data_IF_513089528990
#
_entry.id   IF_513089528990
#
_cell.length_a   1.000
_cell.length_b   1.000
_cell.length_c   1.000
_cell.angle_alpha   90.00
_cell.angle_beta   90.00
_cell.angle_gamma   90.00
#
_symmetry.space_group_name_H-M   'P 1'
#
loop_
_entity.id
_entity.type
_entity.pdbx_description
1 polymer ?
#
# COMPACT_ATOMS: atom_id res chain seq x y z
N UNK A 1 4.99 16.12 -40.37
CA UNK A 1 4.17 15.53 -39.26
C UNK A 1 4.82 14.74 -38.25
N UNK A 2 5.06 15.49 -37.09
CA UNK A 2 5.79 14.86 -35.95
C UNK A 2 5.37 13.94 -35.05
N UNK A 3 5.25 12.90 -35.14
CA UNK A 3 4.45 11.62 -34.23
C UNK A 3 4.58 11.77 -32.55
N UNK A 4 3.66 11.96 -32.36
CA UNK A 4 3.74 12.13 -30.44
C UNK A 4 3.96 10.54 -29.65
N UNK A 5 4.83 11.35 -28.27
CA UNK A 5 5.12 9.86 -27.77
C UNK A 5 4.39 10.22 -26.41
N UNK A 6 3.29 9.51 -25.85
CA UNK A 6 2.49 9.65 -24.25
C UNK A 6 3.63 8.67 -23.18
N UNK A 7 4.43 9.04 -22.70
CA UNK A 7 4.57 7.99 -21.48
C UNK A 7 3.50 7.21 -20.98
N UNK A 8 4.23 6.32 -20.24
CA UNK A 8 2.95 5.72 -19.32
C UNK A 8 3.21 6.46 -17.85
N UNK A 9 1.63 6.29 -17.51
CA UNK A 9 1.84 7.33 -16.23
C UNK A 9 1.12 6.89 -15.32
N UNK A 10 1.27 6.60 -14.25
CA UNK A 10 0.09 6.43 -13.12
C UNK A 10 -0.88 7.20 -12.34
N UNK A 11 -2.08 7.32 -12.80
CA UNK A 11 -2.78 8.23 -11.93
C UNK A 11 -3.26 8.40 -10.35
N UNK A 12 -2.73 9.46 -10.36
CA UNK A 12 -2.69 10.29 -8.75
C UNK A 12 -3.83 9.66 -7.94
N UNK A 13 -3.93 9.31 -6.80
CA UNK A 13 -5.15 8.19 -6.05
C UNK A 13 -6.16 7.46 -6.45
N UNK A 14 -5.83 7.07 -7.81
CA UNK A 14 -5.92 5.73 -8.28
C UNK A 14 -4.60 4.32 -8.90
N UNK A 15 -5.78 3.78 -9.06
CA UNK A 15 -4.70 2.16 -9.78
C UNK A 15 -4.42 2.09 -11.06
N UNK A 16 -5.08 3.01 -11.80
CA UNK A 16 -5.05 3.21 -13.44
C UNK A 16 -3.54 3.59 -13.84
N UNK A 17 -3.35 2.75 -14.59
CA UNK A 17 -2.22 3.35 -15.24
C UNK A 17 -2.44 3.82 -16.77
N UNK A 18 -2.18 5.03 -17.52
CA UNK A 18 -2.20 5.40 -19.20
C UNK A 18 -1.52 4.20 -19.91
N UNK A 19 -1.67 3.43 -20.89
CA UNK A 19 -0.73 2.38 -21.66
C UNK A 19 0.53 3.97 -22.47
N UNK A 20 1.39 3.26 -22.52
CA UNK A 20 2.49 3.93 -23.20
C UNK A 20 1.59 4.28 -24.95
N UNK A 21 2.05 5.26 -25.15
CA UNK A 21 1.66 5.51 -26.65
C UNK A 21 2.80 6.10 -27.42
N UNK A 22 3.46 5.37 -27.94
CA UNK A 22 4.33 5.73 -29.19
C UNK A 22 4.05 5.87 -30.56
N UNK A 23 4.98 6.95 -31.51
CA UNK A 23 4.60 7.21 -32.87
C UNK A 23 3.26 7.28 -33.42
N UNK A 24 2.27 8.10 -32.18
CA UNK A 24 1.08 9.02 -32.58
C UNK A 24 1.20 10.15 -33.71
N UNK A 25 1.38 9.60 -34.75
CA UNK A 25 0.65 10.25 -35.69
C UNK A 25 -0.99 11.17 -35.78
N UNK A 26 -0.98 12.30 -35.36
CA UNK A 26 -2.32 12.57 -35.11
C UNK A 26 -3.15 13.14 -36.31
N UNK A 27 -1.99 12.84 -37.65
CA UNK A 27 -2.47 12.96 -38.93
C UNK A 27 -3.44 11.93 -39.49
N UNK A 28 -3.16 10.74 -38.85
CA UNK A 28 -3.29 9.63 -39.54
C UNK A 28 -4.09 8.86 -38.82
N UNK A 29 -4.15 8.92 -36.91
CA UNK A 29 -5.26 8.65 -36.12
C UNK A 29 -6.02 9.30 -36.14
N UNK A 30 -6.60 10.85 -36.17
CA UNK A 30 -7.69 11.71 -35.82
C UNK A 30 -8.40 11.93 -36.82
N UNK A 31 -8.50 10.78 -38.23
CA UNK A 31 -8.97 11.23 -39.87
C UNK A 31 -8.91 12.62 -40.18
N UNK A 32 -7.65 13.43 -39.88
CA UNK A 32 -7.17 14.96 -40.60
C UNK A 32 -6.30 14.39 -41.89
N UNK A 33 -6.35 13.67 -42.17
CA UNK A 33 -5.73 12.71 -43.35
C UNK A 33 -6.70 12.64 -44.46
N UNK A 34 -7.82 12.62 -44.05
CA UNK A 34 -9.00 12.06 -45.19
C UNK A 34 -10.04 13.90 -44.98
N UNK A 35 -10.04 14.95 -43.69
CA UNK A 35 -10.76 15.42 -44.35
C UNK A 35 -9.76 16.57 -45.00
N UNK A 36 -8.60 17.10 -44.47
CA UNK A 36 -7.46 17.79 -45.24
C UNK A 36 -6.95 17.06 -46.49
N UNK A 37 -7.43 17.43 -47.74
CA UNK A 37 -7.08 17.17 -48.84
C UNK A 37 -5.88 17.18 -49.40
N UNK A 38 -5.48 18.07 -48.78
CA UNK A 38 -3.67 18.31 -48.93
C UNK A 38 -2.62 18.63 -47.78
N UNK A 39 -1.61 18.76 -47.85
CA UNK A 39 -0.59 19.03 -46.51
C UNK A 39 -0.13 20.13 -46.99
N UNK A 40 -0.76 21.28 -48.03
CA UNK A 40 -0.28 22.81 -48.66
C UNK A 40 -1.46 23.67 -47.92
N UNK A 41 -2.33 23.23 -46.60
CA UNK A 41 -3.30 23.92 -46.36
C UNK A 41 -2.65 24.50 -44.50
N UNK A 42 -2.62 26.09 -44.36
CA UNK A 42 -2.30 26.33 -42.86
C UNK A 42 -4.06 25.87 -42.15
N UNK A 43 -3.67 25.75 -41.29
CA UNK A 43 -4.45 25.57 -40.22
C UNK A 43 -4.78 25.91 -38.51
N UNK A 44 -4.95 26.64 -38.02
CA UNK A 44 -5.21 26.85 -36.54
C UNK A 44 -5.89 25.91 -36.08
N UNK A 45 -4.94 24.82 -34.79
CA UNK A 45 -5.62 24.00 -34.05
C UNK A 45 -5.70 24.63 -32.61
N UNK A 46 -6.32 24.57 -31.94
CA UNK A 46 -6.37 25.11 -30.46
C UNK A 46 -7.12 23.98 -29.43
N UNK A 47 -6.64 23.20 -28.72
CA UNK A 47 -7.55 22.53 -27.45
C UNK A 47 -6.78 22.82 -25.88
N UNK A 48 -8.05 23.49 -25.56
CA UNK A 48 -7.75 23.74 -23.85
C UNK A 48 -8.57 22.65 -23.15
N UNK A 49 -7.85 21.61 -22.36
CA UNK A 49 -8.29 21.11 -21.39
C UNK A 49 -8.43 21.41 -20.01
N UNK A 50 -9.02 21.24 -19.56
CA UNK A 50 -8.96 22.33 -17.67
C UNK A 50 -9.49 21.23 -16.88
N UNK A 51 -9.57 20.57 -16.02
CA UNK A 51 -9.95 19.90 -14.85
C UNK A 51 -9.46 21.21 -13.23
N UNK A 52 -10.65 21.44 -12.71
CA UNK A 52 -10.52 21.92 -11.36
C UNK A 52 -11.06 21.12 -10.63
N UNK A 53 -10.08 20.02 -9.43
CA UNK A 53 -11.01 19.50 -8.68
C UNK A 53 -11.42 19.99 -7.44
N UNK A 54 -12.72 19.37 -7.33
CA UNK A 54 -13.63 20.95 -5.88
C UNK A 54 -12.50 20.07 -4.75
N UNK A 55 -12.23 21.00 -3.34
CA UNK A 55 -12.07 21.03 -2.31
C UNK A 55 -13.60 20.43 -1.48
N UNK A 56 -14.61 20.55 -1.99
CA UNK A 56 -16.00 20.51 -1.10
C UNK A 56 -16.31 19.15 -1.32
N UNK A 57 -16.82 18.76 -0.13
CA UNK A 57 -16.85 17.24 0.22
C UNK A 57 -18.54 17.16 0.44
N UNK A 58 -19.24 15.38 -0.18
CA UNK A 58 -20.85 15.38 0.52
C UNK A 58 -20.51 14.58 1.60
N UNK A 59 -21.28 14.72 2.58
CA UNK A 59 -21.54 13.99 4.23
C UNK A 59 -22.49 12.49 3.88
N UNK A 60 -22.10 12.02 3.72
CA UNK A 60 -23.06 10.89 3.80
C UNK A 60 -23.26 10.23 5.49
N UNK A 61 -24.55 10.63 5.53
CA UNK A 61 -24.63 9.84 7.00
C UNK A 61 -24.17 8.27 7.12
N UNK A 62 -23.73 7.78 8.41
CA UNK A 62 -23.51 6.72 8.40
C UNK A 62 -23.01 6.63 9.92
N UNK A 63 -23.77 5.83 10.82
CA UNK A 63 -23.74 5.56 12.15
C UNK A 63 -22.59 4.77 12.81
N UNK A 64 -21.18 5.67 12.55
CA UNK A 64 -20.27 5.11 12.83
C UNK A 64 -20.27 5.21 14.39
N UNK A 65 -20.79 6.21 15.14
CA UNK A 65 -20.81 6.13 16.63
C UNK A 65 -21.75 4.68 17.10
N UNK A 66 -22.57 4.54 16.63
CA UNK A 66 -23.35 3.27 16.94
C UNK A 66 -22.25 2.22 16.76
N UNK A 67 -21.43 1.82 16.13
CA UNK A 67 -20.50 0.88 15.46
C UNK A 67 -19.34 0.61 16.84
N UNK A 68 -18.62 2.09 16.58
CA UNK A 68 -17.99 2.50 18.12
C UNK A 68 -18.17 2.07 19.48
N UNK A 69 -20.02 2.52 19.31
CA UNK A 69 -20.36 1.63 20.61
C UNK A 69 -19.91 0.43 21.23
N UNK A 70 -20.73 -0.50 19.92
CA UNK A 70 -20.45 -1.98 19.41
C UNK A 70 -19.23 -2.47 19.79
N UNK A 71 -17.81 -1.97 19.38
CA UNK A 71 -16.38 -2.23 19.79
C UNK A 71 -16.15 -1.59 21.07
N UNK A 72 -15.93 -0.64 21.42
CA UNK A 72 -16.17 -0.23 22.54
C UNK A 72 -16.01 -0.96 24.03
N UNK A 73 -17.49 -1.09 24.10
CA UNK A 73 -18.01 -2.10 25.15
C UNK A 73 -17.71 -3.60 25.03
N UNK A 74 -17.15 -3.83 23.85
CA UNK A 74 -16.55 -5.55 23.79
C UNK A 74 -14.70 -5.26 24.19
N UNK A 75 -14.71 -4.11 24.22
CA UNK A 75 -13.18 -3.98 24.50
C UNK A 75 -12.64 -5.20 25.61
N UNK A 76 -13.62 -4.99 26.69
CA UNK A 76 -13.17 -6.16 27.92
C UNK A 76 -12.89 -7.41 27.26
N UNK A 77 -13.11 -7.89 26.15
CA UNK A 77 -12.91 -9.13 26.23
C UNK A 77 -11.86 -9.34 24.99
N UNK A 78 -11.98 -8.45 24.43
CA UNK A 78 -9.87 -8.27 24.02
C UNK A 78 -8.93 -8.75 25.36
N UNK A 79 -9.08 -7.42 26.28
CA UNK A 79 -8.35 -7.38 27.68
C UNK A 79 -8.46 -9.02 28.57
N UNK A 80 -9.61 -9.67 28.42
CA UNK A 80 -9.62 -11.28 28.93
C UNK A 80 -8.95 -11.98 27.89
N UNK A 81 -9.11 -11.98 26.96
CA UNK A 81 -8.27 -13.18 25.55
C UNK A 81 -6.81 -12.39 25.87
N UNK A 82 -6.09 -11.41 26.37
CA UNK A 82 -4.74 -11.22 26.50
C UNK A 82 -4.03 -11.75 27.77
N UNK A 83 -4.43 -11.98 28.58
CA UNK A 83 -4.80 -12.43 29.86
C UNK A 83 -4.38 -14.01 29.85
N UNK A 84 -5.90 -14.40 29.52
CA UNK A 84 -5.33 -15.60 28.58
C UNK A 84 -4.76 -16.48 28.14
N UNK A 85 -3.79 -15.14 27.02
CA UNK A 85 -2.37 -15.68 25.86
C UNK A 85 -1.45 -15.93 27.02
N UNK A 86 -1.25 -14.61 28.24
CA UNK A 86 -0.04 -14.53 28.38
C UNK A 86 -0.29 -15.67 29.24
N UNK A 87 -1.33 -16.15 30.14
CA UNK A 87 -1.25 -17.34 31.02
C UNK A 87 -0.60 -18.96 30.71
N UNK A 88 -1.18 -18.83 29.39
CA UNK A 88 -0.94 -20.14 28.44
C UNK A 88 0.55 -20.48 28.23
N UNK A 89 0.82 -19.02 27.50
CA UNK A 89 2.30 -18.79 27.17
C UNK A 89 3.62 -18.93 27.91
N UNK A 90 2.98 -18.09 29.56
CA UNK A 90 3.92 -18.33 30.62
C UNK A 90 3.98 -19.86 31.49
N UNK A 91 2.72 -20.63 30.75
CA UNK A 91 2.77 -21.85 31.19
C UNK A 91 3.84 -23.18 30.57
N UNK A 92 3.43 -22.76 29.13
CA UNK A 92 3.95 -23.51 28.23
C UNK A 92 5.35 -23.02 28.06
N UNK A 93 6.22 -21.68 28.53
CA UNK A 93 7.45 -21.16 29.09
C UNK A 93 8.41 -22.30 29.72
N UNK A 94 7.38 -22.00 31.02
CA UNK A 94 7.60 -22.66 32.40
C UNK A 94 8.22 -24.23 31.96
N UNK A 95 6.63 -25.16 31.58
CA UNK A 95 7.25 -26.64 31.16
C UNK A 95 8.04 -26.82 30.53
N UNK A 96 8.12 -25.84 28.98
CA UNK A 96 9.16 -26.27 28.14
C UNK A 96 10.98 -26.04 29.27
N UNK A 97 10.84 -24.75 29.68
CA UNK A 97 12.11 -24.48 30.73
C UNK A 97 12.49 -25.99 31.50
N UNK A 98 11.26 -26.09 32.71
CA UNK A 98 11.62 -27.29 33.08
C UNK A 98 12.16 -28.54 32.89
N UNK A 99 11.63 -28.94 31.57
CA UNK A 99 11.59 -30.40 31.02
C UNK A 99 13.09 -30.24 29.87
N UNK A 100 13.26 -28.80 29.69
CA UNK A 100 14.59 -29.03 29.21
C UNK A 100 15.78 -28.44 29.93
N UNK A 101 15.78 -28.36 31.39
CA UNK A 101 16.24 -28.14 32.33
C UNK A 101 16.92 -29.59 33.10
N UNK A 102 15.62 -30.23 33.23
CA UNK A 102 16.07 -31.64 33.68
C UNK A 102 17.18 -32.55 32.94
N UNK A 103 16.72 -32.36 31.50
CA UNK A 103 17.81 -33.30 30.50
C UNK A 103 19.03 -32.62 30.13
N UNK A 104 19.30 -31.39 30.73
CA UNK A 104 20.50 -30.28 30.50
C UNK A 104 21.24 -31.56 32.45
N UNK A 105 21.10 -31.05 33.09
CA UNK A 105 21.32 -31.35 34.61
C UNK A 105 22.01 -32.82 34.34
N UNK A 106 21.09 -33.60 33.50
CA UNK A 106 21.54 -34.87 33.27
C UNK A 106 22.80 -35.11 32.65
N UNK A 107 23.40 -34.28 31.96
CA UNK A 107 24.79 -34.22 31.18
C UNK A 107 25.30 -33.62 31.62
N UNK A 108 25.71 -32.74 33.09
CA UNK A 108 26.73 -32.25 33.44
C UNK A 108 27.03 -30.54 32.92
N UNK A 109 26.24 -30.18 31.93
CA UNK A 109 26.44 -29.54 30.84
C UNK A 109 27.20 -27.81 32.03
N UNK A 110 27.98 -27.59 31.58
CA UNK A 110 28.37 -26.04 32.52
C UNK A 110 27.48 -24.94 31.75
N UNK A 111 26.42 -23.89 32.37
CA UNK A 111 25.92 -23.06 32.26
C UNK A 111 26.79 -22.07 31.09
N UNK A 112 26.46 -21.07 29.90
CA UNK A 112 27.53 -20.07 29.16
C UNK A 112 26.62 -19.14 29.89
N UNK A 113 27.31 -17.68 30.39
CA UNK A 113 26.95 -16.68 30.67
C UNK A 113 27.13 -15.42 30.04
N UNK A 114 27.00 -14.83 28.34
CA UNK A 114 27.07 -13.73 27.95
C UNK A 114 26.42 -13.44 27.11
N UNK A 115 25.88 -11.65 26.98
CA UNK A 115 25.57 -11.12 25.74
C UNK A 115 24.26 -11.74 24.58
N UNK A 116 23.34 -11.76 24.99
CA UNK A 116 22.05 -11.20 23.99
C UNK A 116 21.52 -10.07 24.25
N UNK A 117 20.70 -9.18 23.96
CA UNK A 117 20.11 -8.33 24.63
C UNK A 117 18.75 -8.84 25.02
N UNK A 118 18.49 -8.99 26.09
CA UNK A 118 17.52 -9.76 26.45
C UNK A 118 16.17 -8.99 26.57
N UNK A 119 15.94 -7.79 25.77
CA UNK A 119 14.78 -6.80 25.75
C UNK A 119 14.17 -6.56 24.72
N UNK A 120 13.29 -6.74 24.34
CA UNK A 120 12.34 -5.66 22.74
C UNK A 120 11.34 -4.95 23.61
N UNK A 121 11.80 -3.41 23.23
CA UNK A 121 10.99 -2.02 23.32
C UNK A 121 10.36 -2.22 22.23
N UNK A 122 8.35 -2.25 21.91
CA UNK A 122 8.01 -2.22 21.12
C UNK A 122 7.34 -0.38 20.97
N UNK A 123 7.99 0.64 20.55
CA UNK A 123 7.33 1.67 20.51
C UNK A 123 5.96 2.23 20.43
N UNK A 124 5.45 3.36 21.03
CA UNK A 124 3.94 3.59 20.48
C UNK A 124 3.75 3.87 19.27
N UNK A 125 2.53 3.42 18.54
CA UNK A 125 2.34 3.38 16.88
C UNK A 125 0.61 3.93 17.37
N UNK A 126 0.50 4.28 15.75
CA UNK A 126 -0.90 4.82 15.96
C UNK A 126 -1.48 4.59 14.24
N UNK A 127 -2.67 4.43 13.99
CA UNK A 127 -3.25 3.88 13.23
C UNK A 127 -4.41 4.71 11.95
N UNK A 128 -4.04 5.76 11.56
CA UNK A 128 -5.22 6.62 10.92
C UNK A 128 -6.34 6.39 10.40
N UNK A 129 -6.44 5.61 10.07
CA UNK A 129 -7.85 4.96 9.31
C UNK A 129 -9.05 4.31 10.66
N UNK A 130 -8.41 4.11 11.83
CA UNK A 130 -9.23 3.45 13.06
C UNK A 130 -8.65 4.49 14.52
N UNK A 131 -8.05 5.84 13.97
CA UNK A 131 -7.95 6.53 15.35
C UNK A 131 -7.20 5.97 16.43
N UNK A 132 -6.73 4.57 16.30
CA UNK A 132 -6.09 3.85 17.10
C UNK A 132 -4.71 4.37 17.68
N UNK A 133 -4.59 4.56 19.22
CA UNK A 133 -3.29 5.17 19.72
C UNK A 133 -2.86 3.94 20.33
N UNK A 134 -1.91 2.91 20.48
CA UNK A 134 -1.09 2.07 21.11
C UNK A 134 0.02 2.59 22.11
N UNK A 135 0.24 3.23 23.20
CA UNK A 135 0.90 3.01 24.30
C UNK A 135 2.14 2.22 23.99
N UNK A 136 3.57 3.00 24.36
CA UNK A 136 4.91 1.68 23.98
C UNK A 136 4.98 0.69 25.34
N UNK A 137 5.56 -0.40 24.96
CA UNK A 137 5.25 -1.48 25.87
C UNK A 137 7.02 -2.44 25.38
N UNK A 138 7.42 -2.73 27.00
CA UNK A 138 8.38 -3.57 27.32
C UNK A 138 8.31 -4.54 27.41
N UNK A 139 9.09 -6.01 26.33
CA UNK A 139 9.04 -7.24 26.87
C UNK A 139 10.45 -7.97 27.01
N UNK A 140 10.79 -8.72 27.76
CA UNK A 140 12.08 -9.49 27.82
C UNK A 140 11.51 -10.87 26.95
N UNK A 141 12.93 -11.20 26.20
CA UNK A 141 13.02 -12.48 25.04
C UNK A 141 13.31 -13.51 25.76
N UNK A 142 13.41 -14.56 25.91
CA UNK A 142 13.85 -15.89 26.11
C UNK A 142 15.49 -16.24 25.49
N UNK A 143 16.57 -16.35 25.92
CA UNK A 143 17.58 -16.48 25.43
C UNK A 143 18.08 -17.38 24.89
N UNK A 144 18.29 -17.71 23.73
CA UNK A 144 18.62 -18.70 22.83
C UNK A 144 20.12 -18.68 22.95
N UNK A 145 20.72 -19.20 22.68
CA UNK A 145 22.41 -19.26 21.77
C UNK A 145 22.68 -20.57 20.97
N UNK A 146 23.46 -19.97 20.51
CA UNK A 146 24.31 -21.29 19.55
C UNK A 146 25.56 -20.98 19.04
N UNK A 147 26.41 -21.76 19.11
CA UNK A 147 27.66 -22.29 18.56
C UNK A 147 27.83 -23.59 18.61
N UNK A 148 28.73 -24.75 17.74
CA UNK A 148 28.52 -25.67 17.42
C UNK A 148 30.16 -26.71 17.36
N UNK A 149 30.83 -27.14 18.29
CA UNK A 149 31.65 -28.46 17.84
C UNK A 149 31.16 -30.04 17.43
N UNK A 150 31.88 -30.26 17.18
CA UNK A 150 32.40 -31.63 17.86
C UNK A 150 34.05 -31.83 17.18
N UNK A 151 34.71 -32.25 17.69
CA UNK A 151 35.83 -32.45 16.97
C UNK A 151 35.99 -33.81 16.35
N UNK A 152 35.87 -33.86 15.21
CA UNK A 152 36.06 -35.28 14.35
C UNK A 152 37.42 -35.04 13.87
N UNK A 153 38.09 -36.17 13.70
CA UNK A 153 39.50 -36.49 13.08
C UNK A 153 39.28 -38.02 12.10
N UNK A 154 38.28 -38.19 10.83
CA UNK A 154 38.40 -39.09 10.16
C UNK A 154 39.76 -40.05 9.92
N UNK A 155 40.09 -41.59 10.25
CA UNK A 155 41.08 -42.04 9.74
C UNK A 155 41.36 -42.44 8.61
N UNK A 156 42.76 -42.04 7.59
CA UNK A 156 42.63 -42.15 6.43
C UNK A 156 42.67 -43.69 5.65
N UNK A 157 42.00 -43.38 4.17
CA UNK A 157 41.09 -44.48 4.21
C UNK A 157 42.03 -44.59 2.41
N UNK A 158 42.34 -45.76 1.67
CA UNK A 158 42.44 -45.67 0.49
C UNK A 158 41.49 -46.11 -0.52
N UNK A 159 40.93 -46.01 -1.63
CA UNK A 159 39.80 -46.09 -2.51
C UNK A 159 40.62 -46.83 -3.38
N UNK A 160 39.62 -48.00 -3.44
CA UNK A 160 39.48 -49.89 -4.09
C UNK A 160 39.74 -48.85 -5.51
N UNK A 161 40.76 -49.78 -5.95
CA UNK A 161 40.75 -49.84 -7.56
C UNK A 161 41.59 -48.57 -8.09
N UNK A 162 41.63 -47.41 -7.60
CA UNK A 162 42.03 -46.66 -7.87
C UNK A 162 43.68 -45.88 -6.92
N UNK A 163 43.77 -46.49 -6.12
CA UNK A 163 45.21 -46.19 -5.35
C UNK A 163 45.61 -45.02 -4.21
N UNK A 164 44.95 -43.97 -4.57
CA UNK A 164 44.84 -43.10 -3.91
C UNK A 164 44.15 -42.86 -2.59
N UNK A 165 45.36 -42.26 -1.47
CA UNK A 165 45.33 -42.50 -0.23
C UNK A 165 44.97 -41.43 -0.13
N UNK A 166 43.89 -41.18 0.49
CA UNK A 166 42.81 -40.25 1.76
C UNK A 166 43.87 -39.81 2.89
N UNK A 167 44.41 -38.60 3.38
CA UNK A 167 45.07 -38.25 4.50
C UNK A 167 43.82 -37.86 5.71
N UNK A 168 44.20 -38.32 7.02
CA UNK A 168 42.87 -37.88 8.51
C UNK A 168 43.13 -36.78 8.41
N UNK A 169 41.95 -36.30 7.80
CA UNK A 169 41.90 -34.73 8.28
C UNK A 169 40.59 -34.75 9.47
N UNK A 170 41.22 -33.55 10.36
CA UNK A 170 40.74 -33.20 11.64
C UNK A 170 39.80 -32.03 11.38
N UNK A 171 38.37 -32.24 11.77
CA UNK A 171 37.24 -31.41 11.68
C UNK A 171 36.74 -30.50 13.01
N UNK A 172 37.06 -29.24 13.29
CA UNK A 172 36.49 -28.41 14.27
C UNK A 172 36.00 -26.97 14.15
N UNK A 173 34.44 -26.55 14.94
CA UNK A 173 34.40 -25.52 15.18
C UNK A 173 33.63 -25.43 16.39
N UNK A 174 33.24 -24.31 17.05
CA UNK A 174 33.44 -23.56 18.47
C UNK A 174 32.87 -24.28 19.62
N UNK A 175 31.75 -24.11 20.05
CA UNK A 175 31.75 -24.40 21.43
C UNK A 175 29.87 -24.31 22.17
N UNK A 176 29.64 -25.49 22.02
CA UNK A 176 27.96 -26.01 22.65
C UNK A 176 27.67 -25.43 23.87
N UNK A 177 27.54 -24.07 24.19
CA UNK A 177 27.73 -23.48 25.16
C UNK A 177 26.28 -23.20 25.05
N UNK A 178 25.00 -24.10 25.42
CA UNK A 178 23.89 -23.58 25.38
C UNK A 178 23.74 -22.50 26.97
N UNK A 179 22.62 -21.48 26.27
CA UNK A 179 22.86 -20.17 27.35
C UNK A 179 22.56 -20.91 28.53
N UNK A 180 21.80 -20.15 29.65
CA UNK A 180 21.15 -19.83 30.88
C UNK A 180 20.26 -19.78 30.37
N UNK A 181 18.81 -20.50 29.71
CA UNK A 181 18.15 -20.19 29.41
C UNK A 181 17.18 -19.88 31.13
N UNK A 182 16.51 -19.15 31.10
CA UNK A 182 15.52 -18.13 32.15
C UNK A 182 14.22 -17.50 31.30
N UNK A 183 13.40 -18.35 32.30
CA UNK A 183 11.88 -17.70 31.91
C UNK A 183 11.60 -16.57 31.92
N UNK A 184 11.91 -15.18 31.54
CA UNK A 184 11.79 -13.82 31.81
C UNK A 184 10.50 -13.52 32.73
N UNK A 185 11.18 -12.80 34.20
CA UNK A 185 9.86 -12.60 34.80
C UNK A 185 8.66 -11.63 34.54
N UNK A 186 9.60 -10.58 34.17
CA UNK A 186 9.16 -9.54 33.64
C UNK A 186 7.90 -10.23 32.25
N UNK A 187 7.45 -10.76 32.28
CA UNK A 187 6.39 -11.97 31.26
C UNK A 187 4.95 -11.90 31.77
N UNK A 188 5.25 -11.60 33.44
CA UNK A 188 4.38 -11.12 34.37
C UNK A 188 3.74 -10.27 34.28
N UNK A 189 4.52 -9.57 34.54
CA UNK A 189 4.25 -7.67 34.39
C UNK A 189 3.91 -7.32 33.00
N UNK A 190 3.77 -8.11 32.18
CA UNK A 190 3.31 -7.82 30.80
C UNK A 190 1.88 -6.95 31.03
N UNK A 191 1.92 -6.14 31.41
CA UNK A 191 0.17 -5.70 31.04
C UNK A 191 -0.38 -5.53 29.56
N UNK A 192 -1.52 -5.21 29.87
CA UNK A 192 -2.83 -5.01 28.40
C UNK A 192 -2.49 -3.60 28.01
N UNK A 193 -2.02 -3.04 26.95
CA UNK A 193 -1.54 -1.90 26.33
C UNK A 193 -2.87 -0.86 26.33
N UNK A 194 -2.79 0.12 27.00
CA UNK A 194 -3.79 1.17 26.64
C UNK A 194 -4.28 1.43 25.66
N UNK A 195 -5.41 0.91 24.63
CA UNK A 195 -5.85 0.93 23.91
C UNK A 195 -6.72 2.15 23.52
N UNK A 196 -7.00 3.06 23.36
CA UNK A 196 -7.65 4.16 23.37
C UNK A 196 -8.04 4.27 21.66
N UNK A 197 -9.73 4.17 21.62
CA UNK A 197 -10.39 4.38 20.20
C UNK A 197 -10.85 6.06 20.67
N UNK A 198 -11.12 6.37 19.61
CA UNK A 198 -12.16 8.18 19.27
C UNK A 198 -12.87 7.58 19.02
N UNK A 199 -14.50 7.99 19.35
CA UNK A 199 -15.89 8.49 18.74
C UNK A 199 -15.59 8.76 17.27
N UNK A 200 -15.53 7.98 15.81
CA UNK A 200 -15.78 8.99 15.16
C UNK A 200 -17.17 9.85 14.86
N UNK A 201 -16.86 10.77 13.59
CA UNK A 201 -17.89 11.42 13.46
C UNK A 201 -18.99 10.61 12.63
N UNK A 202 -20.47 10.86 12.72
CA UNK A 202 -21.36 10.34 12.32
C UNK A 202 -21.76 10.31 10.43
N UNK A 203 -20.35 10.58 9.84
CA UNK A 203 -20.09 10.46 8.37
C UNK A 203 -18.96 10.38 7.35
N UNK A 204 -19.24 9.94 6.85
CA UNK A 204 -18.29 9.32 5.84
C UNK A 204 -17.96 10.91 5.03
N UNK A 205 -17.17 11.40 4.51
CA UNK A 205 -16.52 12.44 3.39
C UNK A 205 -16.13 12.48 2.70
N UNK A 206 -17.44 12.24 1.52
CA UNK A 206 -16.85 11.85 -0.13
C UNK A 206 -16.73 12.96 -0.61
N UNK A 207 -15.28 13.41 -1.43
CA UNK A 207 -14.46 14.48 -1.92
C UNK A 207 -15.67 14.45 -3.34
N UNK A 208 -16.43 15.98 -3.69
CA UNK A 208 -17.10 16.38 -4.57
C UNK A 208 -15.92 15.73 -6.05
N UNK A 209 -17.31 15.94 -7.03
CA UNK A 209 -16.02 15.65 -8.31
C UNK A 209 -16.17 17.32 -9.16
N UNK A 210 -14.60 17.23 -9.69
CA UNK A 210 -14.01 18.33 -10.12
C UNK A 210 -14.80 19.16 -11.21
N UNK A 211 -15.05 20.45 -11.63
CA UNK A 211 -15.52 20.83 -13.13
C UNK A 211 -14.31 20.59 -13.75
N UNK A 212 -14.90 19.92 -14.83
CA UNK A 212 -14.09 20.18 -16.41
C UNK A 212 -14.69 21.43 -17.31
N UNK A 213 -13.74 21.39 -17.77
CA UNK A 213 -13.83 22.33 -19.10
C UNK A 213 -12.80 22.08 -20.14
N UNK A 214 -13.71 21.91 -21.79
CA UNK A 214 -12.80 21.58 -22.75
C UNK A 214 -12.72 22.25 -23.93
N UNK A 215 -12.14 23.12 -24.43
CA UNK A 215 -12.31 23.73 -25.43
C UNK A 215 -11.62 23.59 -26.89
N UNK A 216 -12.10 22.94 -27.80
CA UNK A 216 -11.53 23.26 -28.98
C UNK A 216 -12.07 24.02 -30.30
N UNK A 217 -10.78 24.52 -31.05
CA UNK A 217 -11.28 25.37 -32.33
C UNK A 217 -10.27 24.79 -33.10
N UNK A 218 -10.63 24.95 -34.22
CA UNK A 218 -9.79 24.33 -35.74
C UNK A 218 -10.60 25.14 -36.60
N UNK A 219 -9.45 25.80 -37.14
CA UNK A 219 -10.20 26.77 -38.15
C UNK A 219 -8.47 26.31 -39.26
N UNK A 220 -9.51 26.41 -40.67
CA UNK A 220 -8.58 26.40 -42.12
C UNK A 220 -9.71 27.28 -42.99
N UNK A 221 -9.08 27.45 -44.30
CA UNK A 221 -9.23 28.71 -45.34
C UNK A 221 -10.91 28.19 -45.18
N UNK A 222 -11.39 27.04 -45.28
CA UNK A 222 -12.62 26.76 -45.92
C UNK A 222 -14.08 26.30 -44.39
N UNK A 223 -13.33 25.83 -43.82
CA UNK A 223 -14.39 25.70 -42.42
C UNK A 223 -13.67 26.49 -40.95
N UNK A 224 -14.42 26.68 -40.57
CA UNK A 224 -14.37 26.90 -38.47
C UNK A 224 -14.75 26.14 -37.88
N UNK A 225 -14.27 25.34 -37.44
CA UNK A 225 -15.18 24.61 -36.08
C UNK A 225 -14.71 25.32 -34.93
N UNK A 226 -15.79 25.29 -33.70
CA UNK A 226 -15.70 25.71 -32.57
C UNK A 226 -16.80 25.03 -31.70
N UNK A 227 -15.96 23.89 -30.70
CA UNK A 227 -16.81 23.37 -30.11
C UNK A 227 -16.35 23.43 -28.30
N UNK A 228 -17.18 24.07 -27.51
CA UNK A 228 -16.94 24.15 -26.00
C UNK A 228 -17.93 23.11 -25.49
N UNK A 229 -17.21 22.15 -24.42
CA UNK A 229 -17.79 21.44 -23.42
C UNK A 229 -17.40 21.78 -22.31
N UNK A 230 -18.60 21.70 -20.95
CA UNK A 230 -18.02 22.08 -19.87
C UNK A 230 -18.61 21.11 -18.59
N UNK A 231 -18.86 21.15 -17.39
CA UNK A 231 -19.13 20.06 -16.16
C UNK A 231 -18.87 20.56 -15.27
N UNK A 232 -20.07 20.95 -14.48
CA UNK A 232 -20.25 21.60 -13.18
C UNK A 232 -20.62 20.54 -12.32
N UNK A 233 -20.03 20.78 -11.20
CA UNK A 233 -20.57 19.58 -10.07
C UNK A 233 -20.04 20.14 -8.81
N UNK A 234 -20.96 21.52 -8.19
CA UNK A 234 -20.55 22.16 -7.01
C UNK A 234 -22.14 21.95 -6.59
N UNK A 235 -23.26 22.56 -6.24
CA UNK A 235 -24.29 22.08 -6.16
C UNK A 235 -25.07 20.57 -6.80
N UNK A 236 -25.42 21.32 -8.04
CA UNK A 236 -25.98 20.44 -9.17
C UNK A 236 -25.02 20.20 -10.27
N UNK A 237 -25.42 19.06 -10.76
CA UNK A 237 -24.52 18.36 -11.73
C UNK A 237 -24.80 18.89 -13.41
N UNK A 238 -24.55 20.51 -13.88
CA UNK A 238 -25.03 21.30 -15.23
C UNK A 238 -23.52 20.55 -16.12
N UNK A 239 -24.09 19.98 -17.43
CA UNK A 239 -23.55 19.80 -18.65
C UNK A 239 -24.14 20.66 -19.50
N UNK A 240 -22.45 21.71 -20.25
CA UNK A 240 -23.20 22.35 -21.23
C UNK A 240 -22.34 21.80 -22.44
N UNK A 241 -22.82 21.96 -23.34
CA UNK A 241 -22.56 21.26 -24.99
C UNK A 241 -22.50 22.71 -26.12
N UNK A 242 -21.52 23.05 -26.75
CA UNK A 242 -21.72 24.17 -27.53
C UNK A 242 -20.84 23.85 -28.69
N UNK A 243 -21.56 23.11 -29.83
CA UNK A 243 -20.64 22.84 -31.15
C UNK A 243 -20.97 24.22 -32.01
N UNK A 244 -20.24 24.77 -33.18
CA UNK A 244 -20.65 25.43 -34.05
C UNK A 244 -19.56 25.19 -35.13
N UNK A 245 -20.08 25.33 -36.15
CA UNK A 245 -19.48 25.05 -37.97
C UNK A 245 -19.65 26.49 -38.75
N UNK A 246 -18.73 27.26 -38.97
CA UNK A 246 -18.76 27.74 -40.26
C UNK A 246 -17.92 27.40 -41.36
N UNK A 247 -18.33 27.82 -42.41
CA UNK A 247 -17.85 27.21 -43.73
C UNK A 247 -18.21 27.79 -45.09
N UNK A 248 -17.50 27.89 -46.41
CA UNK A 248 -17.85 28.60 -47.26
C UNK A 248 -18.92 27.90 -48.09
N UNK A 249 -19.03 26.63 -47.40
CA UNK A 249 -20.98 25.46 -47.91
C UNK A 249 -21.29 25.59 -47.09
N UNK A 250 -22.79 26.13 -47.40
CA UNK A 250 -23.71 26.70 -46.71
C UNK A 250 -24.41 24.89 -46.16
N UNK A 251 -24.19 23.78 -46.41
CA UNK A 251 -24.60 22.51 -46.03
C UNK A 251 -23.51 22.25 -44.99
N UNK A 252 -22.52 22.68 -44.48
CA UNK A 252 -21.09 22.57 -43.67
C UNK A 252 -21.89 23.21 -42.23
N UNK A 253 -22.66 24.69 -42.63
CA UNK A 253 -22.70 26.11 -41.47
C UNK A 253 -23.83 25.03 -40.49
N UNK A 254 -24.28 25.03 -39.14
CA UNK A 254 -24.28 24.62 -37.87
C UNK A 254 -23.79 25.51 -36.93
N UNK A 255 -25.33 25.30 -36.10
CA UNK A 255 -25.12 26.10 -34.52
C UNK A 255 -25.67 24.92 -33.58
N UNK A 256 -24.99 24.37 -32.83
CA UNK A 256 -25.69 23.03 -31.66
C UNK A 256 -25.49 24.18 -30.41
N UNK A 257 -26.46 24.34 -29.92
CA UNK A 257 -26.41 24.44 -28.19
C UNK A 257 -27.39 23.65 -27.35
N UNK A 258 -26.60 23.25 -26.24
CA UNK A 258 -27.71 22.03 -25.33
C UNK A 258 -26.90 22.29 -23.76
N UNK A 259 -27.72 22.53 -23.51
CA UNK A 259 -27.89 22.40 -21.42
C UNK A 259 -28.63 20.92 -20.53
N UNK A 260 -27.86 20.57 -20.21
CA UNK A 260 -28.83 19.22 -18.98
C UNK A 260 -27.83 19.89 -17.73
N UNK A 261 -29.07 19.60 -16.96
CA UNK A 261 -29.12 19.82 -15.45
C UNK A 261 -29.53 18.64 -14.04
N UNK A 262 -28.77 18.14 -13.75
CA UNK A 262 -29.27 16.88 -12.81
C UNK A 262 -29.38 17.36 -11.37
N UNK A 263 -30.54 17.80 -10.63
CA UNK A 263 -30.66 18.11 -9.53
C UNK A 263 -30.76 17.20 -8.48
N UNK A 264 -29.85 17.30 -7.04
CA UNK A 264 -29.64 16.28 -6.20
C UNK A 264 -30.70 16.33 -5.38
N UNK A 265 -31.46 16.37 -4.55
CA UNK A 265 -32.20 15.99 -3.56
C UNK A 265 -31.64 15.03 -2.50
#
# INVERSE_FOLDING_TARGET
NIPLTIPEMTLPYTKLTTPLLRDFSLWERTGLKNFLKTTKQSFDLSVNARYKKSKDSHLIPFPLGAVYDVFSSKIHLLHRHFENIKWNTLDFLTKSYNTAKVRFDQHNVKPSLDKLPRTLEIPAYYIPVLNIEVDPFTAELPAFGFVTPWKVSTPSFTVPGMGFSMPSYTFVLPSLEFPVLHVPESFRDLSFPRITITCPPDYIPIPAVGNLTYDFSFKSSVITLSTNVGLHSQSDFVAHFKSSSFSVIDALQYKLDGTSSLTRK
#
